data_IF_037484868556
#
_entry.id   IF_037484868556
#
_cell.length_a   1.000
_cell.length_b   1.000
_cell.length_c   1.000
_cell.angle_alpha   90.00
_cell.angle_beta   90.00
_cell.angle_gamma   90.00
#
_symmetry.space_group_name_H-M   'P 1'
#
loop_
_entity.id
_entity.type
_entity.pdbx_description
1 polymer ?
2 non-polymer ?
3 non-polymer ?
4 non-polymer ?
5 non-polymer ?
6 non-polymer ?
7 non-polymer ?
8 non-polymer ?
9 non-polymer ?
10 water ?
#
# COMPACT_ATOMS: atom_id res chain seq x y z
N UNK A 39 12.70 -8.53 9.18
CA UNK A 39 11.98 -8.00 7.96
C UNK A 39 11.82 -6.47 7.98
N UNK A 40 11.56 -5.89 9.16
CA UNK A 40 11.46 -4.43 9.36
C UNK A 40 10.27 -3.70 8.74
N UNK A 41 9.29 -4.45 8.26
CA UNK A 41 8.17 -3.90 7.51
C UNK A 41 7.01 -3.52 8.43
N UNK A 42 6.81 -4.28 9.52
CA UNK A 42 5.67 -4.06 10.39
C UNK A 42 5.76 -2.68 11.02
N UNK A 43 4.65 -1.96 11.00
CA UNK A 43 4.58 -0.64 11.62
C UNK A 43 3.74 0.32 10.81
N UNK A 44 3.76 1.58 11.22
CA UNK A 44 3.02 2.63 10.57
C UNK A 44 3.97 3.32 9.57
N UNK A 45 3.47 3.51 8.35
CA UNK A 45 4.23 4.10 7.27
C UNK A 45 3.44 5.29 6.74
N UNK A 46 4.17 6.28 6.24
CA UNK A 46 3.62 7.53 5.74
C UNK A 46 4.20 7.79 4.35
N UNK A 47 3.35 8.07 3.38
CA UNK A 47 3.86 8.43 2.05
C UNK A 47 4.24 9.91 2.01
N UNK A 48 4.72 10.33 0.85
CA UNK A 48 5.24 11.69 0.68
C UNK A 48 4.20 12.80 0.87
N UNK A 49 2.92 12.48 0.72
CA UNK A 49 1.81 13.42 0.95
C UNK A 49 1.18 13.24 2.34
N UNK A 50 1.77 12.37 3.15
CA UNK A 50 1.32 12.18 4.54
C UNK A 50 0.20 11.16 4.75
N UNK A 51 -0.20 10.43 3.71
CA UNK A 51 -1.19 9.34 3.87
C UNK A 51 -0.60 8.26 4.79
N UNK A 52 -1.44 7.68 5.64
CA UNK A 52 -0.99 6.77 6.70
C UNK A 52 -1.41 5.32 6.41
N UNK A 53 -0.45 4.40 6.49
CA UNK A 53 -0.76 2.98 6.31
C UNK A 53 -0.20 2.17 7.48
N UNK A 54 -1.05 1.35 8.06
CA UNK A 54 -0.69 0.49 9.17
C UNK A 54 -0.49 -0.88 8.56
N UNK A 55 0.71 -1.44 8.69
CA UNK A 55 1.08 -2.69 8.00
C UNK A 55 1.62 -3.70 8.99
N UNK A 56 1.15 -4.95 8.90
CA UNK A 56 1.72 -6.06 9.64
C UNK A 56 2.25 -7.07 8.62
N UNK A 57 3.54 -7.36 8.74
CA UNK A 57 4.21 -8.38 7.94
C UNK A 57 4.23 -9.70 8.70
N UNK A 58 3.44 -10.68 8.24
CA UNK A 58 3.41 -12.02 8.84
C UNK A 58 4.63 -12.84 8.46
N UNK A 59 5.03 -13.77 9.32
CA UNK A 59 6.20 -14.65 9.06
C UNK A 59 6.04 -15.44 7.76
N UNK A 60 4.78 -15.72 7.39
CA UNK A 60 4.42 -16.48 6.19
C UNK A 60 4.40 -15.69 4.85
N UNK A 61 4.70 -14.40 4.87
CA UNK A 61 4.65 -13.56 3.67
C UNK A 61 3.40 -12.70 3.55
N UNK A 62 2.51 -12.72 4.55
CA UNK A 62 1.28 -11.91 4.48
C UNK A 62 1.52 -10.46 4.87
N UNK A 63 0.97 -9.54 4.09
CA UNK A 63 0.81 -8.17 4.51
C UNK A 63 -0.67 -7.96 4.79
N UNK A 64 -0.96 -7.40 5.98
CA UNK A 64 -2.33 -7.04 6.36
C UNK A 64 -2.27 -5.70 7.04
N UNK A 65 -3.39 -4.99 7.04
CA UNK A 65 -3.49 -3.76 7.80
C UNK A 65 -4.52 -2.82 7.23
N UNK A 66 -4.30 -1.52 7.38
CA UNK A 66 -5.27 -0.53 6.97
C UNK A 66 -4.64 0.75 6.41
N UNK A 67 -5.41 1.41 5.53
CA UNK A 67 -5.32 2.87 5.34
C UNK A 67 -6.12 3.53 6.47
N UNK A 68 -5.51 4.53 7.10
CA UNK A 68 -6.16 5.41 8.05
C UNK A 68 -6.10 6.86 7.57
N UNK A 69 -7.14 7.64 7.85
CA UNK A 69 -7.09 9.09 7.65
C UNK A 69 -6.23 9.72 8.75
N UNK A 70 -5.92 11.01 8.60
CA UNK A 70 -5.18 11.77 9.61
C UNK A 70 -5.88 11.77 10.99
N UNK A 71 -7.22 11.71 10.98
CA UNK A 71 -8.02 11.61 12.22
C UNK A 71 -8.12 10.17 12.76
N UNK A 72 -7.95 9.16 11.90
CA UNK A 72 -8.18 7.76 12.27
C UNK A 72 -9.66 7.45 12.46
N UNK A 73 -10.52 8.15 11.72
CA UNK A 73 -11.97 7.95 11.83
C UNK A 73 -12.41 6.72 11.03
N UNK A 74 -13.46 6.04 11.52
CA UNK A 74 -13.92 4.77 10.96
C UNK A 74 -14.40 4.86 9.51
N UNK A 75 -14.98 6.01 9.15
CA UNK A 75 -15.52 6.21 7.79
C UNK A 75 -14.43 6.29 6.71
N UNK A 76 -13.20 6.63 7.11
CA UNK A 76 -12.06 6.73 6.17
C UNK A 76 -11.02 5.62 6.35
N UNK A 77 -11.41 4.53 7.02
CA UNK A 77 -10.52 3.38 7.23
C UNK A 77 -10.83 2.33 6.18
N UNK A 78 -9.80 1.86 5.48
CA UNK A 78 -9.97 0.79 4.50
C UNK A 78 -8.95 -0.32 4.71
N UNK A 79 -9.38 -1.55 4.46
CA UNK A 79 -8.52 -2.73 4.61
C UNK A 79 -7.46 -2.77 3.50
N UNK A 80 -6.24 -3.16 3.87
CA UNK A 80 -5.22 -3.56 2.90
C UNK A 80 -4.78 -4.98 3.11
N UNK A 81 -4.51 -5.67 2.01
CA UNK A 81 -3.88 -6.97 2.05
C UNK A 81 -2.88 -7.12 0.91
N UNK A 82 -1.81 -7.85 1.18
CA UNK A 82 -0.78 -8.08 0.19
C UNK A 82 0.17 -9.19 0.59
N UNK A 83 1.31 -9.22 -0.07
CA UNK A 83 2.30 -10.26 0.07
C UNK A 83 3.67 -9.60 0.01
N UNK A 84 4.63 -10.20 0.69
CA UNK A 84 6.02 -9.77 0.57
C UNK A 84 6.90 -11.02 0.60
N UNK A 85 8.12 -10.85 0.12
CA UNK A 85 9.16 -11.86 0.16
C UNK A 85 9.68 -11.98 1.61
N UNK A 86 9.36 -13.07 2.28
CA UNK A 86 9.72 -13.27 3.69
C UNK A 86 11.14 -13.80 3.87
N UNK A 87 11.86 -14.05 2.77
CA UNK A 87 13.28 -14.41 2.84
C UNK A 87 14.02 -13.73 1.68
N UNK A 88 14.20 -12.41 1.77
CA UNK A 88 14.86 -11.67 0.67
C UNK A 88 16.32 -12.06 0.50
N UNK A 89 16.92 -11.67 -0.62
CA UNK A 89 18.32 -12.00 -0.91
C UNK A 89 19.22 -11.25 0.09
N UNK A 90 20.39 -11.83 0.38
CA UNK A 90 21.31 -11.26 1.37
C UNK A 90 22.49 -10.61 0.67
N UNK A 91 22.20 -9.88 -0.40
CA UNK A 91 23.19 -9.19 -1.20
C UNK A 91 22.88 -7.69 -1.17
N UNK A 92 22.18 -7.24 -0.11
CA UNK A 92 21.75 -5.86 0.00
C UNK A 92 20.62 -5.46 -0.93
N UNK A 93 19.94 -6.43 -1.52
CA UNK A 93 18.75 -6.12 -2.32
C UNK A 93 17.58 -5.79 -1.40
N UNK A 94 16.68 -4.93 -1.88
CA UNK A 94 15.42 -4.71 -1.18
C UNK A 94 14.51 -5.93 -1.18
N UNK A 95 13.42 -5.81 -0.43
CA UNK A 95 12.46 -6.86 -0.22
C UNK A 95 11.21 -6.57 -1.05
N UNK A 96 10.96 -7.40 -2.06
CA UNK A 96 9.83 -7.19 -2.95
C UNK A 96 8.51 -7.41 -2.26
N UNK A 97 7.52 -6.60 -2.63
CA UNK A 97 6.23 -6.67 -1.98
C UNK A 97 5.16 -6.05 -2.87
N UNK A 98 3.92 -6.29 -2.48
CA UNK A 98 2.78 -5.59 -3.05
C UNK A 98 1.58 -5.66 -2.13
N UNK A 99 0.66 -4.71 -2.28
CA UNK A 99 -0.59 -4.79 -1.56
C UNK A 99 -1.65 -4.04 -2.30
N UNK A 100 -2.88 -4.32 -1.92
CA UNK A 100 -4.04 -3.74 -2.54
C UNK A 100 -4.93 -3.15 -1.45
N UNK A 101 -5.55 -2.00 -1.76
CA UNK A 101 -6.70 -1.50 -1.02
C UNK A 101 -7.86 -1.36 -2.01
N UNK A 102 -9.00 -2.02 -1.73
CA UNK A 102 -10.25 -1.72 -2.42
C UNK A 102 -10.95 -0.64 -1.59
N UNK A 103 -11.39 0.43 -2.25
CA UNK A 103 -11.84 1.64 -1.57
C UNK A 103 -13.31 1.57 -1.21
N UNK A 104 -13.66 0.50 -0.50
CA UNK A 104 -14.96 0.29 0.09
C UNK A 104 -14.77 -0.06 1.57
N UNK A 105 -15.64 0.53 2.38
CA UNK A 105 -15.79 0.14 3.78
C UNK A 105 -17.30 0.18 4.06
N UNK A 106 -17.70 0.14 5.32
CA UNK A 106 -19.14 0.13 5.65
C UNK A 106 -19.80 1.50 5.47
N UNK A 107 -19.01 2.53 5.22
CA UNK A 107 -19.47 3.90 5.16
C UNK A 107 -19.42 4.53 3.77
N UNK A 108 -18.45 4.12 2.96
CA UNK A 108 -18.18 4.73 1.66
C UNK A 108 -17.77 3.67 0.66
N UNK A 109 -18.03 3.95 -0.61
CA UNK A 109 -17.54 3.12 -1.68
C UNK A 109 -17.21 3.96 -2.91
N UNK A 110 -15.94 4.11 -3.21
CA UNK A 110 -15.47 4.83 -4.38
C UNK A 110 -15.45 3.98 -5.65
N UNK A 111 -15.72 2.68 -5.52
CA UNK A 111 -15.76 1.75 -6.63
C UNK A 111 -14.45 1.81 -7.39
N UNK A 112 -13.38 1.53 -6.65
CA UNK A 112 -12.03 1.63 -7.15
C UNK A 112 -11.13 0.83 -6.24
N UNK A 113 -9.93 0.53 -6.72
CA UNK A 113 -8.93 -0.17 -5.92
C UNK A 113 -7.55 0.25 -6.39
N UNK A 114 -6.62 0.34 -5.43
CA UNK A 114 -5.25 0.66 -5.74
C UNK A 114 -4.35 -0.50 -5.39
N UNK A 115 -3.38 -0.81 -6.26
CA UNK A 115 -2.28 -1.69 -5.96
C UNK A 115 -1.00 -0.90 -5.91
N UNK A 116 -0.17 -1.20 -4.91
CA UNK A 116 1.18 -0.69 -4.82
C UNK A 116 2.13 -1.86 -5.00
N UNK A 117 3.12 -1.68 -5.87
CA UNK A 117 4.12 -2.66 -6.20
C UNK A 117 5.47 -2.03 -5.90
N UNK A 118 6.30 -2.71 -5.12
CA UNK A 118 7.57 -2.09 -4.76
C UNK A 118 8.51 -2.94 -3.94
N UNK A 119 9.41 -2.25 -3.24
CA UNK A 119 10.32 -2.94 -2.37
C UNK A 119 10.61 -2.13 -1.14
N UNK A 120 10.78 -2.87 -0.05
CA UNK A 120 11.21 -2.33 1.23
C UNK A 120 12.72 -2.29 1.24
N UNK A 121 13.26 -1.15 1.67
CA UNK A 121 14.71 -0.94 1.78
C UNK A 121 15.00 -0.57 3.24
N UNK A 122 15.73 -1.43 3.93
CA UNK A 122 16.09 -1.21 5.32
C UNK A 122 17.25 -0.24 5.49
N UNK A 123 17.66 -0.06 6.73
CA UNK A 123 18.75 0.86 7.09
C UNK A 123 18.26 2.03 7.91
N UNK A 124 19.14 3.02 8.04
CA UNK A 124 18.92 4.17 8.92
C UNK A 124 17.63 4.89 8.62
N UNK A 125 17.40 5.16 7.34
CA UNK A 125 16.17 5.75 6.87
C UNK A 125 15.46 4.72 5.99
N UNK A 126 14.76 3.80 6.65
CA UNK A 126 14.04 2.73 5.96
C UNK A 126 12.93 3.31 5.09
N UNK A 127 12.71 2.67 3.95
CA UNK A 127 11.74 3.14 2.99
C UNK A 127 11.02 1.98 2.33
N UNK A 128 9.80 2.25 1.88
CA UNK A 128 9.15 1.41 0.88
C UNK A 128 8.94 2.28 -0.36
N UNK A 129 9.60 1.88 -1.45
CA UNK A 129 9.51 2.61 -2.71
C UNK A 129 8.56 1.84 -3.62
N UNK A 130 7.50 2.52 -4.05
CA UNK A 130 6.43 1.87 -4.79
C UNK A 130 6.01 2.62 -6.04
N UNK A 131 5.42 1.85 -6.94
CA UNK A 131 4.63 2.38 -8.04
C UNK A 131 3.22 1.85 -7.87
N UNK A 132 2.23 2.71 -8.10
CA UNK A 132 0.85 2.31 -7.88
C UNK A 132 0.02 2.45 -9.14
N UNK A 133 -1.05 1.65 -9.16
CA UNK A 133 -2.11 1.70 -10.15
C UNK A 133 -3.43 1.81 -9.42
N UNK A 134 -4.21 2.81 -9.80
CA UNK A 134 -5.56 3.00 -9.29
C UNK A 134 -6.55 2.69 -10.40
N UNK A 135 -7.23 1.56 -10.27
CA UNK A 135 -8.29 1.21 -11.22
C UNK A 135 -9.66 1.50 -10.61
N UNK A 136 -10.43 2.29 -11.36
CA UNK A 136 -11.82 2.55 -11.04
C UNK A 136 -12.70 1.65 -11.90
N UNK A 137 -13.82 1.21 -11.35
CA UNK A 137 -14.78 0.43 -12.14
C UNK A 137 -15.40 1.36 -13.14
N UNK A 138 -15.44 0.97 -14.42
CA UNK A 138 -15.93 1.78 -15.52
C UNK A 138 -16.80 0.92 -16.44
N UNK A 139 -17.52 1.57 -17.34
CA UNK A 139 -18.21 0.89 -18.42
C UNK A 139 -17.16 0.43 -19.41
N UNK A 140 -17.52 -0.43 -20.35
CA UNK A 140 -16.56 -0.84 -21.37
C UNK A 140 -16.12 0.33 -22.24
N UNK A 141 -17.06 1.19 -22.59
CA UNK A 141 -16.77 2.41 -23.34
C UNK A 141 -15.70 3.28 -22.69
N UNK A 142 -15.69 3.31 -21.35
CA UNK A 142 -14.77 4.13 -20.57
C UNK A 142 -13.56 3.37 -20.02
N UNK A 143 -13.38 2.12 -20.44
CA UNK A 143 -12.30 1.26 -19.91
C UNK A 143 -10.90 1.82 -20.14
N UNK A 144 -10.75 2.56 -21.24
CA UNK A 144 -9.49 3.22 -21.55
C UNK A 144 -9.02 4.17 -20.44
N UNK A 145 -9.95 4.78 -19.73
CA UNK A 145 -9.59 5.72 -18.62
C UNK A 145 -9.82 5.12 -17.23
N UNK A 146 -9.72 3.79 -17.12
CA UNK A 146 -9.93 3.12 -15.87
C UNK A 146 -8.72 3.22 -14.92
N UNK A 147 -7.50 3.40 -15.42
CA UNK A 147 -6.33 3.13 -14.60
C UNK A 147 -5.34 4.29 -14.61
N UNK A 148 -5.23 4.92 -13.45
CA UNK A 148 -4.22 5.94 -13.19
C UNK A 148 -2.95 5.29 -12.65
N UNK A 149 -1.81 5.93 -12.94
CA UNK A 149 -0.51 5.43 -12.50
C UNK A 149 0.23 6.56 -11.76
N UNK A 150 0.97 6.15 -10.74
CA UNK A 150 1.84 7.05 -10.01
C UNK A 150 2.85 6.33 -9.16
N UNK A 151 3.43 7.04 -8.20
CA UNK A 151 4.45 6.44 -7.35
C UNK A 151 4.29 7.01 -5.95
N UNK A 152 4.57 6.18 -4.95
CA UNK A 152 4.55 6.59 -3.54
C UNK A 152 5.82 6.11 -2.91
N UNK A 153 6.40 6.98 -2.09
CA UNK A 153 7.55 6.58 -1.28
C UNK A 153 7.13 6.72 0.18
N UNK A 154 7.31 5.63 0.92
CA UNK A 154 6.89 5.55 2.32
C UNK A 154 8.07 5.61 3.26
N UNK A 155 7.93 6.36 4.35
CA UNK A 155 8.91 6.42 5.43
C UNK A 155 8.24 6.14 6.76
N UNK A 156 9.06 5.79 7.75
CA UNK A 156 8.58 5.56 9.11
C UNK A 156 8.28 6.85 9.90
N UNK A 157 8.68 8.01 9.35
CA UNK A 157 8.39 9.34 9.90
C UNK A 157 7.54 10.20 8.94
N UNK A 158 6.69 11.06 9.48
CA UNK A 158 5.92 12.03 8.67
C UNK A 158 6.81 13.06 7.95
X LIG B 1 -5.01 12.43 2.03
X LIG B 1 -4.75 11.79 0.69
X LIG B 1 -5.10 12.74 -0.47
X LIG B 1 -4.13 13.88 -0.83
X LIG B 1 -2.88 14.02 0.02
X LIG B 1 -3.73 13.78 -2.30
X LIG B 1 -5.58 10.54 0.53
X LIG B 1 -6.82 10.60 0.51
X LIG C 1 -4.92 9.40 0.38
X LIG C 1 -5.64 8.15 0.04
X LIG C 1 -4.71 6.93 -0.01
X LIG C 1 -3.69 6.86 -1.12
X LIG C 1 -2.32 7.10 -0.98
X LIG C 1 -1.69 6.90 -2.20
X LIG C 1 -2.59 6.56 -3.16
X LIG C 1 -2.50 6.30 -4.52
X LIG C 1 -3.62 5.97 -5.29
X LIG C 1 -4.87 5.89 -4.69
X LIG C 1 -5.04 6.17 -3.33
X LIG C 1 -3.93 6.51 -2.55
X LIG C 1 -6.43 8.26 -1.25
X LIG C 1 -7.48 7.62 -1.40
X LIG D 1 -5.99 9.13 -2.16
X LIG D 1 -6.61 9.27 -3.49
X LIG D 1 -7.96 9.96 -3.37
X LIG D 1 -8.84 9.75 -4.21
X LIG D 1 -5.73 9.89 -4.57
X LIG D 1 -4.51 10.74 -4.21
X LIG D 1 -3.25 10.03 -3.75
X LIG D 1 -2.45 9.47 -4.52
X LIG D 1 -3.01 10.14 -2.47
X LIG E 1 -8.15 10.81 -2.35
X LIG E 1 -9.47 11.43 -2.08
X LIG E 1 -10.47 10.39 -1.63
X LIG E 1 -11.64 10.47 -1.98
X LIG E 1 -9.40 12.59 -1.08
X LIG E 1 -8.62 13.79 -1.61
X LIG E 1 -8.29 14.88 -0.90
X LIG E 1 -8.09 13.99 -2.88
X LIG E 1 -7.60 15.74 -1.69
X LIG E 1 -7.47 15.19 -2.91
X LIG F 1 -10.03 9.37 -0.87
X LIG F 1 -10.91 8.25 -0.54
X LIG F 1 -11.17 7.40 -1.76
X LIG F 1 -12.30 6.95 -1.96
X LIG F 1 -10.34 7.33 0.55
X LIG F 1 -10.11 8.02 1.89
X LIG F 1 -11.37 8.57 2.49
X LIG F 1 -12.43 7.91 2.44
X LIG F 1 -11.31 9.69 3.05
X LIG G 1 -10.13 7.20 -2.57
X LIG G 1 -10.25 6.38 -3.80
X LIG G 1 -8.87 6.12 -4.39
X LIG G 1 -11.10 6.98 -4.90
X LIG G 1 -11.42 6.26 -5.86
X LIG H 1 -11.48 8.26 -4.79
X LIG H 1 -12.39 8.91 -5.75
X LIG H 1 -11.59 9.95 -6.54
X LIG H 1 -10.49 9.26 -7.37
X LIG H 1 -10.98 10.90 -5.67
X LIG H 1 -13.58 9.51 -5.05
X LIG H 1 -14.21 10.40 -5.59
X LIG I 1 -13.91 9.00 -3.87
X LIG I 1 -15.02 9.48 -3.05
X LIG I 1 -15.08 8.70 -1.73
X LIG I 1 -16.24 9.15 -0.87
X LIG I 1 -16.25 10.21 0.02
X LIG I 1 -17.47 10.33 0.64
X LIG I 1 -18.33 9.40 0.20
X LIG I 1 -19.66 9.09 0.49
X LIG I 1 -20.29 8.01 -0.17
X LIG I 1 -19.60 7.24 -1.11
X LIG I 1 -18.26 7.51 -1.43
X LIG I 1 -17.62 8.57 -0.79
X LIG I 1 -16.33 9.25 -3.78
X LIG I 1 -16.55 8.14 -4.29
X LIG J 1 -17.18 10.28 -3.82
X LIG J 1 -18.53 10.21 -4.43
X LIG J 1 -19.50 10.93 -3.52
X LIG J 1 -20.30 10.29 -2.85
X LIG J 1 -18.65 10.82 -5.83
X LIG J 1 -17.52 10.42 -6.78
X LIG J 1 -17.94 9.79 -8.10
X LIG J 1 -16.73 9.09 -8.74
X LIG J 1 -16.51 9.50 -10.11
#
# INVERSE_FOLDING_TARGET
MRKIVVAAIAVSLTTVSITASASADPSKDSKAQVSAAEAGITGTWYNQLGSTFIVTAGADGALTGTYESAVGNAESRYVLTGRYDSAPATDGSGTALGWTVAWKNNYRNAHSATTWSGQYVGGAEARINTQWLLTSGTTEANAWKSTLVGHDTFTKVKPSAASIDAAKKAGVNNGNPLDAVQQ
DLE N CA CB CG CD1 CD2 C O
DTR N CA CB CG CD1 NE1 CE2 CZ2 CH2 CZ3 CE3 CD2 C O
DGN N CA C O CB CG CD OE1 NE2
DHI N CA C O CB CG ND1 CD2 CE1 NE2
DGL N CA C O CB CG CD OE1 OE2
DAL N CA CB C O
DTH N CA CB CG2 OG1 C O
DTR N CA CB CG CD1 NE1 CE2 CZ2 CH2 CZ3 CE3 CD2 C O
DLY N CA C O CB CG CD CE NZ
#
